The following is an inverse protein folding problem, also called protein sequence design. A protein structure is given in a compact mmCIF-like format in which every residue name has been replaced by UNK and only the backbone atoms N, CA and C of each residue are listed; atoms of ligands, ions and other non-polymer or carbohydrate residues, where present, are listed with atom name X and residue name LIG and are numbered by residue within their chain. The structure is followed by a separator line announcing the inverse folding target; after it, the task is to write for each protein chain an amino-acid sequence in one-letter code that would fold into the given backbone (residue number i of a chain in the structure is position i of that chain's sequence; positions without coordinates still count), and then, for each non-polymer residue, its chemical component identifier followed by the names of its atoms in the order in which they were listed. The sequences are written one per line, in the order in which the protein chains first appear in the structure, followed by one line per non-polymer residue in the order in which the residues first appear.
data_IF_833046069916
#
_entry.id   IF_833046069916
#
_cell.length_a   1.000
_cell.length_b   1.000
_cell.length_c   1.000
_cell.angle_alpha   90.00
_cell.angle_beta   90.00
_cell.angle_gamma   90.00
#
_symmetry.space_group_name_H-M   'P 1'
#
loop_
_entity.id
_entity.type
_entity.pdbx_description
1 polymer ?
#
# COMPACT_ATOMS: atom_id res chain seq x y z
N UNK A 1 -1.10 -20.72 -12.37
CA UNK A 1 -0.99 -21.09 -13.88
C UNK A 1 0.05 -22.38 -13.44
N UNK A 2 0.07 -23.44 -14.58
CA UNK A 2 1.42 -24.37 -14.73
C UNK A 2 3.11 -23.75 -14.51
N UNK A 3 3.84 -24.16 -13.69
CA UNK A 3 5.08 -23.38 -13.78
C UNK A 3 5.45 -23.43 -15.10
N UNK A 4 5.60 -24.42 -16.09
CA UNK A 4 6.01 -24.73 -17.61
C UNK A 4 5.37 -22.95 -18.34
N UNK A 5 4.48 -23.10 -18.25
CA UNK A 5 4.11 -21.84 -18.73
C UNK A 5 4.89 -20.14 -18.30
N UNK A 6 4.64 -20.16 -16.83
CA UNK A 6 5.58 -18.99 -15.71
C UNK A 6 6.94 -18.84 -17.06
N UNK A 7 7.97 -19.97 -16.50
CA UNK A 7 9.04 -19.97 -17.50
C UNK A 7 9.26 -19.92 -19.11
N UNK A 8 8.32 -19.89 -19.83
CA UNK A 8 8.02 -19.35 -21.52
C UNK A 8 7.85 -18.05 -21.75
N UNK A 9 6.41 -17.86 -20.52
CA UNK A 9 6.26 -16.26 -21.06
C UNK A 9 7.28 -14.85 -19.96
N UNK A 10 7.62 -15.29 -19.28
CA UNK A 10 8.95 -14.65 -18.38
C UNK A 10 9.57 -13.86 -18.93
N UNK A 11 10.29 -14.52 -20.29
CA UNK A 11 11.09 -13.52 -20.86
C UNK A 11 10.14 -12.40 -21.81
N UNK A 12 9.13 -12.75 -22.19
CA UNK A 12 8.19 -11.94 -23.37
C UNK A 12 7.99 -11.05 -22.46
N UNK A 13 7.82 -10.95 -21.16
CA UNK A 13 7.26 -10.18 -19.85
C UNK A 13 8.56 -8.88 -19.83
N UNK A 14 9.73 -9.66 -19.71
CA UNK A 14 10.71 -8.82 -19.31
C UNK A 14 11.02 -8.31 -20.54
N UNK A 15 11.08 -8.31 -21.82
CA UNK A 15 11.34 -7.89 -23.30
C UNK A 15 10.30 -7.01 -23.35
N UNK A 16 8.74 -6.38 -23.03
CA UNK A 16 7.88 -5.55 -22.67
C UNK A 16 8.07 -4.71 -22.04
N UNK A 17 8.42 -5.04 -20.49
CA UNK A 17 9.02 -4.23 -19.57
C UNK A 17 9.92 -3.41 -19.79
N UNK A 18 11.20 -4.00 -20.51
CA UNK A 18 12.73 -3.32 -21.02
C UNK A 18 12.20 -2.39 -21.79
N UNK A 19 10.75 -2.58 -23.35
CA UNK A 19 10.69 -1.82 -24.12
C UNK A 19 10.00 -0.64 -23.64
N UNK A 20 8.91 -1.17 -22.63
CA UNK A 20 8.12 0.04 -21.88
C UNK A 20 9.25 0.87 -21.26
N UNK A 21 10.32 0.62 -20.40
CA UNK A 21 11.64 1.16 -19.48
C UNK A 21 11.97 2.43 -20.34
N UNK A 22 12.65 1.80 -21.81
CA UNK A 22 12.95 2.59 -22.70
C UNK A 22 12.41 3.65 -23.24
N UNK A 23 11.20 3.47 -23.29
CA UNK A 23 10.09 4.56 -23.96
C UNK A 23 10.06 5.52 -22.75
N UNK A 24 10.33 5.86 -21.96
CA UNK A 24 10.37 6.28 -20.58
C UNK A 24 11.55 6.73 -19.68
N UNK A 25 12.61 6.17 -20.34
CA UNK A 25 13.84 6.77 -20.39
C UNK A 25 14.52 8.46 -21.34
N UNK A 26 13.99 7.41 -21.99
CA UNK A 26 13.54 8.50 -23.41
C UNK A 26 12.82 10.07 -22.95
N UNK A 27 11.75 10.04 -22.06
CA UNK A 27 11.08 10.96 -21.38
C UNK A 27 9.97 10.69 -22.39
N UNK A 28 9.89 9.94 -23.42
CA UNK A 28 7.97 9.69 -24.30
C UNK A 28 6.61 9.56 -23.40
N UNK A 29 5.73 10.07 -23.40
CA UNK A 29 4.75 10.42 -22.16
C UNK A 29 5.44 10.31 -20.70
N UNK A 30 6.35 11.21 -20.05
CA UNK A 30 6.46 11.28 -18.71
C UNK A 30 6.14 13.31 -19.21
N UNK A 31 5.45 13.69 -17.82
CA UNK A 31 4.48 14.70 -17.47
C UNK A 31 5.11 15.33 -16.36
N UNK A 32 5.50 16.25 -16.15
CA UNK A 32 5.99 17.11 -14.66
C UNK A 32 5.03 17.91 -14.53
N UNK A 33 5.07 17.97 -13.37
CA UNK A 33 3.73 18.87 -12.32
C UNK A 33 4.55 19.90 -11.65
N UNK A 34 3.56 20.74 -11.60
CA UNK A 34 3.98 22.06 -11.43
C UNK A 34 4.32 22.31 -9.46
N UNK A 35 4.80 20.76 -9.17
CA UNK A 35 4.52 20.60 -7.66
C UNK A 35 5.43 19.62 -7.48
N UNK A 36 6.28 19.36 -6.46
CA UNK A 36 7.29 17.90 -6.18
C UNK A 36 6.52 17.02 -6.13
N UNK A 37 7.37 15.77 -6.74
CA UNK A 37 6.57 14.54 -6.89
C UNK A 37 7.52 13.61 -5.87
N UNK A 38 7.06 12.86 -5.00
CA UNK A 38 7.51 11.74 -3.80
C UNK A 38 7.14 10.88 -4.31
N UNK A 39 7.58 9.86 -4.83
CA UNK A 39 6.99 8.13 -5.13
C UNK A 39 7.23 7.10 -4.12
N UNK A 40 6.66 6.63 -3.46
CA UNK A 40 7.03 5.40 -2.85
C UNK A 40 6.31 4.32 -3.76
N UNK A 41 7.50 2.99 -3.92
CA UNK A 41 6.91 1.96 -4.83
C UNK A 41 8.14 1.17 -4.36
N UNK A 42 7.80 -0.24 -5.07
CA UNK A 42 8.68 -1.06 -4.83
C UNK A 42 8.75 -2.18 -5.89
N UNK A 43 9.44 -3.29 -6.35
CA UNK A 43 10.01 -4.27 -7.68
C UNK A 43 8.57 -5.15 -7.48
N UNK A 44 8.17 -5.89 -6.17
CA UNK A 44 7.31 -6.88 -6.83
C UNK A 44 5.47 -6.53 -6.40
N UNK A 45 5.03 -8.17 -6.38
CA UNK A 45 3.28 -7.27 -6.29
C UNK A 45 3.10 -7.54 -4.96
N UNK A 46 2.28 -7.32 -3.52
CA UNK A 46 2.43 -7.54 -2.68
C UNK A 46 2.03 -6.49 -1.24
N UNK A 47 2.05 -6.71 -0.37
CA UNK A 47 2.16 -6.20 0.56
C UNK A 47 3.50 -5.89 1.33
N UNK A 48 4.59 -5.00 0.63
CA UNK A 48 5.58 -4.39 0.92
C UNK A 48 5.92 -3.60 1.97
N UNK A 49 4.97 -3.41 2.36
CA UNK A 49 4.92 -2.19 3.76
C UNK A 49 4.75 -1.01 2.64
N UNK A 50 4.15 -0.49 1.34
CA UNK A 50 3.76 0.68 0.88
C UNK A 50 3.28 1.91 1.85
N UNK A 51 1.87 1.42 2.05
CA UNK A 51 1.00 2.38 3.19
C UNK A 51 1.41 3.19 4.38
N UNK A 52 2.45 2.14 5.57
CA UNK A 52 2.99 2.32 6.27
C UNK A 52 3.59 3.61 5.82
N UNK A 53 4.66 3.77 4.84
CA UNK A 53 6.00 4.37 4.52
C UNK A 53 5.15 5.65 3.35
N UNK A 54 3.93 5.61 3.02
CA UNK A 54 3.51 6.99 2.17
C UNK A 54 2.79 7.51 3.59
N UNK A 55 2.43 6.73 4.54
CA UNK A 55 1.31 7.58 5.56
C UNK A 55 3.11 8.45 6.43
N UNK A 56 4.10 7.63 6.72
CA UNK A 56 5.49 8.40 7.37
C UNK A 56 5.87 9.59 5.99
N UNK A 57 6.17 9.27 4.85
CA UNK A 57 6.57 10.46 4.60
C UNK A 57 5.48 11.57 4.41
N UNK A 58 3.85 11.31 4.49
CA UNK A 58 2.97 12.32 4.72
C UNK A 58 3.17 12.88 6.26
N UNK A 59 3.32 12.49 6.72
CA UNK A 59 3.49 12.92 8.35
C UNK A 59 5.23 14.08 8.29
N UNK A 60 6.45 13.20 7.71
CA UNK A 60 7.02 14.30 7.49
C UNK A 60 6.73 15.42 7.06
N UNK A 61 6.01 15.37 5.64
CA UNK A 61 6.20 16.80 5.00
C UNK A 61 4.56 17.37 5.64
N UNK A 62 3.72 16.94 6.56
CA UNK A 62 2.90 17.69 7.37
C UNK A 62 3.92 18.49 9.14
N UNK A 63 4.41 17.95 8.95
CA UNK A 63 5.54 18.76 9.79
C UNK A 63 6.40 19.34 9.97
N UNK A 64 6.89 19.33 7.97
CA UNK A 64 7.42 20.49 7.72
C UNK A 64 6.47 21.77 7.14
N UNK A 65 5.32 21.70 7.37
CA UNK A 65 4.49 22.37 7.25
C UNK A 65 4.11 22.52 5.75
N UNK A 66 4.32 21.12 5.21
CA UNK A 66 3.85 21.35 3.59
C UNK A 66 2.02 20.69 3.69
N UNK A 67 1.41 20.83 2.38
CA UNK A 67 0.13 20.44 1.63
C UNK A 67 0.23 19.56 0.88
N UNK A 68 0.53 17.58 1.60
CA UNK A 68 0.77 16.80 0.14
C UNK A 68 -0.91 16.62 0.41
N UNK A 69 -0.68 15.67 -0.91
CA UNK A 69 -1.63 15.01 -1.59
C UNK A 69 -1.35 13.91 -1.86
N UNK A 70 -2.29 12.89 -1.54
CA UNK A 70 -1.95 11.21 -2.06
C UNK A 70 -2.38 10.75 -2.80
N UNK A 71 -1.64 10.68 -4.46
CA UNK A 71 -2.36 9.84 -5.38
C UNK A 71 -2.10 8.40 -5.91
N UNK A 72 -3.12 7.55 -5.91
CA UNK A 72 -3.27 6.32 -5.77
C UNK A 72 -3.79 5.67 -7.01
N UNK A 73 -3.76 4.09 -7.49
CA UNK A 73 -4.53 3.87 -8.17
C UNK A 73 -5.74 3.30 -8.15
N UNK A 74 -6.93 3.92 -8.69
CA UNK A 74 -8.50 4.10 -7.91
C UNK A 74 -8.21 2.58 -8.70
N UNK A 75 -9.13 1.79 -8.20
CA UNK A 75 -9.45 0.11 -8.62
C UNK A 75 -11.18 0.47 -8.73
N UNK A 76 -11.67 0.78 -9.31
CA UNK A 76 -12.86 0.62 -9.90
C UNK A 76 -13.45 -0.57 -9.51
N UNK A 77 -14.58 -0.79 -8.32
CA UNK A 77 -15.06 -2.13 -7.95
C UNK A 77 -16.20 -1.91 -8.98
N UNK A 78 -15.51 -2.76 -10.05
CA UNK A 78 -17.03 -3.30 -10.99
C UNK A 78 -18.28 -4.47 -10.17
N UNK A 79 -18.73 -3.68 -9.46
CA UNK A 79 -20.08 -3.96 -8.83
C UNK A 79 -20.71 -4.60 -9.90
N UNK A 80 -21.25 -5.09 -10.55
CA UNK A 80 -22.34 -5.82 -10.57
C UNK A 80 -23.78 -5.08 -10.31
N UNK A 81 -24.28 -3.74 -10.09
CA UNK A 81 -25.03 -3.43 -10.22
C UNK A 81 -26.35 -4.25 -10.87
N UNK A 82 -27.31 -5.27 -10.19
CA UNK A 82 -27.97 -5.21 -10.87
C UNK A 82 -29.01 -4.56 -10.03
N UNK A 83 -29.68 -3.51 -11.25
CA UNK A 83 -30.86 -2.95 -10.86
C UNK A 83 -31.92 -3.80 -10.67
N UNK A 84 -33.36 -3.25 -10.02
CA UNK A 84 -34.13 -3.55 -9.93
C UNK A 84 -35.38 -4.29 -10.78
N UNK A 85 -34.50 -3.82 -12.02
CA UNK A 85 -35.33 -4.45 -13.27
C UNK A 85 -34.75 -5.23 -14.12
N UNK A 86 -33.60 -5.71 -13.50
CA UNK A 86 -33.17 -7.00 -14.39
C UNK A 86 -32.62 -6.93 -15.99
N UNK A 87 -32.20 -5.71 -16.27
CA UNK A 87 -31.53 -5.34 -17.54
C UNK A 87 -30.07 -5.03 -17.52
N UNK A 88 -29.80 -5.85 -18.00
CA UNK A 88 -27.90 -5.40 -18.22
C UNK A 88 -27.63 -4.12 -19.50
N UNK A 89 -27.56 -3.47 -19.19
CA UNK A 89 -26.99 -1.86 -19.95
C UNK A 89 -25.13 -1.91 -20.11
N UNK A 90 -24.76 -2.44 -20.80
CA UNK A 90 -23.15 -2.04 -21.66
C UNK A 90 -23.12 -0.12 -21.50
N UNK A 91 -22.67 0.50 -21.10
CA UNK A 91 -22.85 1.48 -20.63
C UNK A 91 -21.14 1.94 -21.94
N UNK A 92 -21.89 2.30 -23.15
CA UNK A 92 -20.79 2.62 -24.51
C UNK A 92 -20.25 3.60 -24.00
N UNK A 93 -18.77 3.88 -24.08
CA UNK A 93 -18.31 5.31 -24.00
C UNK A 93 -18.34 6.51 -24.54
N UNK A 94 -19.09 6.07 -26.25
CA UNK A 94 -19.20 6.68 -27.13
C UNK A 94 -20.62 7.62 -27.31
N UNK A 95 -21.54 7.48 -25.67
CA UNK A 95 -22.81 8.69 -25.75
C UNK A 95 -22.63 10.00 -25.65
N UNK A 96 -21.02 10.35 -25.11
CA UNK A 96 -21.11 11.51 -24.61
C UNK A 96 -21.10 12.80 -25.21
N UNK A 97 -21.17 12.13 -26.44
CA UNK A 97 -21.81 14.14 -27.22
C UNK A 97 -23.34 14.14 -27.68
N UNK A 98 -24.07 13.60 -26.75
CA UNK A 98 -25.80 14.07 -26.75
C UNK A 98 -26.43 14.80 -25.82
N UNK A 99 -25.49 14.77 -24.49
CA UNK A 99 -26.18 15.36 -23.24
C UNK A 99 -26.01 17.15 -23.19
N UNK A 100 -27.27 17.51 -23.00
CA UNK A 100 -26.68 19.10 -22.66
C UNK A 100 -26.11 19.56 -20.99
N UNK A 101 -25.42 20.38 -21.23
CA UNK A 101 -24.35 20.92 -20.38
C UNK A 101 -24.79 20.81 -18.86
N UNK A 102 -25.93 20.79 -18.78
CA UNK A 102 -26.88 20.88 -17.20
C UNK A 102 -26.76 19.12 -16.58
N UNK A 103 -27.36 18.23 -18.11
CA UNK A 103 -27.34 16.76 -17.81
C UNK A 103 -25.40 16.04 -17.73
N UNK A 104 -24.67 17.19 -18.16
CA UNK A 104 -23.06 17.34 -18.19
C UNK A 104 -22.80 17.27 -16.45
N UNK A 105 -23.19 18.83 -16.07
CA UNK A 105 -22.73 18.81 -14.47
C UNK A 105 -23.91 17.93 -13.75
N UNK A 106 -24.50 17.78 -13.76
CA UNK A 106 -25.38 16.57 -12.55
C UNK A 106 -24.87 15.01 -12.96
N UNK A 107 -24.25 14.38 -13.69
CA UNK A 107 -23.66 13.50 -14.03
C UNK A 107 -21.87 13.77 -13.42
N UNK A 108 -21.53 14.83 -13.58
CA UNK A 108 -20.40 14.80 -12.67
C UNK A 108 -20.48 15.71 -11.26
N UNK A 109 -21.39 15.50 -10.32
CA UNK A 109 -21.84 15.96 -9.23
C UNK A 109 -22.12 14.70 -8.39
N UNK A 110 -22.61 13.49 -9.70
CA UNK A 110 -22.96 11.74 -8.73
C UNK A 110 -22.17 11.10 -9.42
N UNK A 111 -21.05 11.47 -10.04
CA UNK A 111 -19.48 10.21 -10.24
C UNK A 111 -19.67 9.88 -8.66
N UNK A 112 -19.74 8.15 -8.54
CA UNK A 112 -19.99 7.30 -7.22
C UNK A 112 -17.98 8.26 -6.77
N UNK A 113 -17.57 8.38 -5.68
CA UNK A 113 -16.76 7.99 -4.79
C UNK A 113 -15.98 6.95 -5.02
N UNK A 114 -15.57 6.17 -5.83
CA UNK A 114 -14.60 5.12 -5.37
C UNK A 114 -13.93 4.76 -4.12
N UNK A 115 -14.56 4.10 -3.82
CA UNK A 115 -14.15 3.87 -2.55
C UNK A 115 -13.18 2.51 -2.91
N UNK A 116 -11.92 3.10 -2.58
CA UNK A 116 -10.69 2.24 -2.06
C UNK A 116 -10.39 2.04 -1.00
N UNK A 117 -10.59 0.52 -0.21
CA UNK A 117 -10.39 0.31 1.02
C UNK A 117 -8.97 1.21 1.52
N UNK A 118 -7.88 1.27 0.86
CA UNK A 118 -6.68 1.83 0.76
C UNK A 118 -6.82 3.22 0.81
N UNK A 119 -7.46 3.78 -0.22
CA UNK A 119 -7.65 5.70 0.15
C UNK A 119 -8.47 5.85 1.14
N UNK A 120 -9.47 5.00 1.95
CA UNK A 120 -10.20 5.43 3.23
C UNK A 120 -9.29 5.47 4.10
N UNK A 121 -7.87 4.43 4.28
CA UNK A 121 -6.93 4.70 5.73
C UNK A 121 -6.47 5.49 5.67
N UNK A 122 -5.64 6.32 3.87
CA UNK A 122 -5.34 7.62 4.17
C UNK A 122 -6.33 8.85 4.45
N UNK A 123 -7.78 8.68 4.62
CA UNK A 123 -8.67 9.87 4.43
C UNK A 123 -8.87 10.01 6.11
N UNK A 124 -8.79 8.45 7.01
CA UNK A 124 -8.62 8.08 7.95
C UNK A 124 -7.61 8.59 8.82
N UNK A 125 -6.34 8.74 8.06
CA UNK A 125 -4.98 9.01 8.84
C UNK A 125 -4.73 10.25 8.89
N UNK A 126 -5.21 11.23 8.01
CA UNK A 126 -4.90 12.32 7.39
C UNK A 126 -6.63 12.80 6.98
N UNK A 127 -7.47 13.61 8.30
CA UNK A 127 -8.29 14.68 7.70
C UNK A 127 -8.06 15.46 7.20
N UNK A 128 -9.26 16.02 5.88
CA UNK A 128 -8.98 16.63 5.22
C UNK A 128 -8.00 17.14 3.89
N UNK A 129 -6.91 15.85 4.15
CA UNK A 129 -6.13 15.83 3.05
C UNK A 129 -6.59 15.62 2.03
N UNK A 130 -5.98 16.20 0.07
CA UNK A 130 -6.66 15.13 -0.19
C UNK A 130 -6.07 13.93 -0.85
N UNK A 131 -7.31 12.73 -1.51
CA UNK A 131 -6.97 11.65 -1.73
C UNK A 131 -7.29 11.80 -3.69
N UNK A 132 -6.50 10.93 -4.41
CA UNK A 132 -6.68 10.87 -6.00
C UNK A 132 -6.57 9.13 -5.65
N UNK A 133 -7.60 8.45 -5.92
CA UNK A 133 -7.78 7.74 -6.00
C UNK A 133 -8.63 7.65 -7.40
N UNK A 134 -7.51 7.49 -8.59
CA UNK A 134 -7.56 7.24 -10.03
C UNK A 134 -6.99 6.03 -10.85
N UNK A 135 -7.95 5.50 -11.90
CA UNK A 135 -7.14 4.44 -12.67
C UNK A 135 -5.91 5.86 -13.64
N UNK A 136 -6.70 6.76 -13.96
CA UNK A 136 -5.60 7.95 -14.73
C UNK A 136 -5.30 9.00 -13.45
N UNK A 137 -3.87 8.82 -13.15
CA UNK A 137 -3.68 9.87 -11.60
C UNK A 137 -3.32 11.40 -12.02
N UNK A 138 -3.04 11.24 -13.87
CA UNK A 138 -2.21 12.71 -14.08
C UNK A 138 -3.47 13.21 -14.23
N UNK A 139 -4.86 12.63 -14.56
CA UNK A 139 -5.75 13.62 -15.06
C UNK A 139 -6.51 14.31 -13.72
N UNK A 140 -6.47 13.44 -12.70
CA UNK A 140 -7.11 13.42 -11.36
C UNK A 140 -6.33 14.50 -10.11
N UNK A 141 -4.97 14.45 -10.54
CA UNK A 141 -3.98 15.78 -10.28
C UNK A 141 -3.55 16.87 -10.70
N UNK A 142 -4.06 16.84 -12.25
CA UNK A 142 -4.30 18.04 -12.45
C UNK A 142 -5.70 18.35 -12.54
N UNK A 143 -6.62 18.16 -12.13
CA UNK A 143 -8.05 18.62 -11.70
C UNK A 143 -7.91 18.92 -10.31
N UNK A 144 -6.94 18.41 -9.13
CA UNK A 144 -6.92 18.87 -8.26
C UNK A 144 -6.15 20.27 -8.19
N UNK A 145 -4.88 20.56 -8.55
CA UNK A 145 -4.01 21.36 -9.61
C UNK A 145 -4.62 22.53 -9.41
N UNK A 146 -5.22 22.61 -10.79
CA UNK A 146 -5.89 23.75 -11.30
C UNK A 146 -7.06 24.58 -10.78
N UNK A 147 -7.79 23.91 -9.65
CA UNK A 147 -9.13 24.09 -8.94
C UNK A 147 -8.54 25.63 -7.28
N UNK A 148 -9.42 26.76 -8.58
CA UNK A 148 -8.44 27.83 -7.49
C UNK A 148 -9.25 27.96 -6.31
N UNK A 149 -9.82 27.29 -5.90
CA UNK A 149 -11.02 27.30 -4.22
C UNK A 149 -10.20 26.05 -3.68
N UNK A 150 -9.50 25.00 -3.27
CA UNK A 150 -8.96 24.50 -2.20
C UNK A 150 -7.89 24.34 -1.96
N UNK A 151 -7.68 24.00 -0.72
CA UNK A 151 -6.54 24.54 0.19
C UNK A 151 -4.63 23.96 -1.35
N UNK A 152 -3.97 24.84 -1.47
CA UNK A 152 -3.39 24.31 -2.64
C UNK A 152 -2.36 23.40 -2.06
N UNK A 153 -2.83 22.32 -2.98
CA UNK A 153 -1.52 21.33 -2.84
C UNK A 153 -0.19 22.02 -3.27
N UNK A 154 0.86 21.65 -2.59
CA UNK A 154 2.06 22.30 -2.96
C UNK A 154 2.89 20.84 -2.46
N UNK A 155 2.94 19.76 -2.66
CA UNK A 155 3.56 18.33 -3.08
C UNK A 155 2.54 17.26 -3.28
N UNK A 156 2.62 16.19 -3.68
CA UNK A 156 2.33 15.54 -3.96
C UNK A 156 2.92 13.56 -3.86
N UNK A 157 2.64 12.94 -3.37
CA UNK A 157 2.81 11.59 -2.82
C UNK A 157 2.29 10.89 -3.56
N UNK A 158 2.85 9.94 -4.32
CA UNK A 158 2.76 8.72 -5.71
C UNK A 158 2.60 7.64 -4.27
N UNK A 159 1.32 6.54 -4.19
CA UNK A 159 1.40 5.46 -3.94
C UNK A 159 1.49 4.43 -4.82
N UNK A 160 2.24 3.47 -4.80
CA UNK A 160 2.89 2.49 -6.04
C UNK A 160 2.99 3.27 -7.26
N UNK A 161 4.15 3.81 -6.94
CA UNK A 161 4.33 5.02 -8.05
C UNK A 161 5.18 4.53 -9.10
N UNK A 162 6.31 3.43 -8.11
CA UNK A 162 7.74 2.91 -9.04
C UNK A 162 7.24 2.49 -10.20
N UNK A 163 5.95 1.70 -10.68
CA UNK A 163 5.69 1.62 -12.50
C UNK A 163 4.94 2.44 -12.88
N UNK A 164 4.79 3.55 -12.44
CA UNK A 164 3.73 4.24 -12.62
C UNK A 164 4.33 5.92 -13.35
N UNK A 165 5.68 5.45 -14.34
CA UNK A 165 6.81 6.59 -14.96
C UNK A 165 6.00 7.67 -15.96
N UNK A 166 4.78 7.62 -16.15
CA UNK A 166 4.09 8.69 -16.84
C UNK A 166 3.83 10.42 -16.00
N UNK A 167 4.49 10.05 -14.80
CA UNK A 167 4.87 11.13 -14.09
C UNK A 167 6.42 11.43 -13.77
N UNK A 168 6.59 12.69 -13.68
CA UNK A 168 7.95 12.95 -13.22
C UNK A 168 8.40 12.78 -11.76
N UNK A 169 9.29 12.76 -11.21
CA UNK A 169 9.38 12.36 -10.11
C UNK A 169 10.60 13.15 -9.34
N UNK A 170 10.14 13.69 -8.23
CA UNK A 170 11.34 14.29 -7.44
C UNK A 170 12.42 13.68 -6.73
N UNK A 171 11.75 12.64 -5.63
CA UNK A 171 12.22 11.83 -5.21
C UNK A 171 11.96 10.21 -5.30
N UNK A 172 12.10 9.28 -5.96
CA UNK A 172 11.73 8.23 -5.94
C UNK A 172 12.37 6.74 -4.88
N UNK A 173 11.10 6.79 -4.21
CA UNK A 173 11.50 6.04 -2.97
C UNK A 173 11.33 4.32 -3.42
N UNK A 174 12.57 3.58 -2.88
CA UNK A 174 11.51 1.78 -3.56
C UNK A 174 12.01 1.21 -2.49
N UNK A 175 11.63 0.30 -1.75
CA UNK A 175 10.81 -0.73 -0.82
C UNK A 175 11.17 -1.55 -1.30
N UNK A 176 11.99 -2.50 -0.50
CA UNK A 176 12.64 -4.01 -0.67
C UNK A 176 12.08 -4.25 0.45
N UNK A 177 11.13 -5.57 0.39
CA UNK A 177 11.10 -6.39 1.46
C UNK A 177 11.97 -7.53 2.29
N UNK A 178 12.69 -7.34 3.10
CA UNK A 178 13.47 -8.28 3.36
C UNK A 178 13.00 -9.68 3.91
N UNK A 179 11.21 -10.11 3.80
CA UNK A 179 10.66 -11.27 4.30
C UNK A 179 10.82 -11.61 3.28
N UNK A 180 10.61 -11.26 1.56
CA UNK A 180 10.61 -11.77 0.43
C UNK A 180 11.88 -11.08 -0.40
N UNK A 181 12.98 -11.70 -0.08
CA UNK A 181 13.94 -10.87 -1.02
C UNK A 181 13.90 -10.78 -2.50
N UNK A 182 14.19 -10.23 -3.28
CA UNK A 182 13.82 -10.07 -4.68
C UNK A 182 14.54 -10.67 -5.47
N UNK A 183 16.64 -11.37 -4.81
CA UNK A 183 16.96 -11.76 -5.76
C UNK A 183 16.40 -13.36 -5.63
N UNK A 184 15.77 -13.82 -4.58
CA UNK A 184 14.98 -15.14 -4.78
C UNK A 184 13.79 -15.50 -5.68
N UNK A 185 12.99 -14.45 -6.44
CA UNK A 185 12.28 -14.16 -6.76
C UNK A 185 12.20 -14.17 -8.31
N UNK A 186 11.12 -14.42 -9.56
CA UNK A 186 11.19 -14.34 -10.96
C UNK A 186 9.98 -13.09 -10.88
N UNK A 187 10.08 -12.64 -12.09
CA UNK A 187 9.11 -11.81 -12.80
C UNK A 187 7.98 -12.58 -13.25
N UNK A 188 7.03 -11.87 -13.16
CA UNK A 188 5.56 -12.14 -13.34
C UNK A 188 5.88 -12.92 -15.15
N UNK A 189 4.86 -13.74 -15.20
CA UNK A 189 3.76 -14.21 -14.59
C UNK A 189 4.94 -15.21 -13.86
N UNK A 190 5.73 -15.94 -13.78
CA UNK A 190 6.50 -16.92 -13.24
C UNK A 190 6.31 -16.87 -11.68
N UNK A 191 6.92 -15.69 -11.39
CA UNK A 191 7.32 -15.19 -9.54
C UNK A 191 6.31 -14.13 -9.53
N UNK A 192 6.75 -12.90 -8.47
CA UNK A 192 5.93 -11.78 -8.08
C UNK A 192 6.88 -10.30 -8.33
N UNK A 193 7.87 -10.55 -9.29
CA UNK A 193 8.67 -9.26 -9.51
C UNK A 193 8.08 -8.86 -10.83
N UNK A 194 7.50 -7.38 -10.89
CA UNK A 194 7.03 -6.58 -11.74
C UNK A 194 7.97 -5.87 -12.76
N UNK A 195 9.10 -6.13 -11.90
CA UNK A 195 10.60 -5.54 -12.41
C UNK A 195 11.79 -6.41 -12.31
N UNK A 196 12.73 -6.36 -13.33
CA UNK A 196 13.68 -6.47 -13.03
C UNK A 196 14.81 -5.73 -11.66
N UNK A 197 15.65 -6.77 -11.17
CA UNK A 197 16.57 -5.66 -9.82
C UNK A 197 16.96 -4.84 -10.62
N UNK A 198 17.82 -4.84 -11.88
CA UNK A 198 18.47 -3.95 -12.42
C UNK A 198 17.71 -2.60 -12.16
N UNK A 199 16.19 -2.96 -12.24
CA UNK A 199 15.31 -1.42 -12.23
C UNK A 199 15.80 -0.57 -10.79
N UNK A 200 16.40 -0.91 -10.07
CA UNK A 200 16.49 0.06 -8.90
C UNK A 200 17.84 1.06 -9.20
N UNK A 201 18.33 0.68 -10.25
CA UNK A 201 19.45 2.02 -10.49
C UNK A 201 18.68 3.22 -10.97
N UNK A 202 17.30 3.58 -10.93
CA UNK A 202 16.33 5.05 -11.24
C UNK A 202 16.20 4.87 -10.04
N UNK A 203 15.80 4.31 -8.83
CA UNK A 203 15.59 4.78 -7.40
C UNK A 203 16.28 5.88 -7.25
N UNK A 204 16.00 7.40 -6.46
CA UNK A 204 16.51 7.80 -5.92
C UNK A 204 16.90 7.13 -4.40
N UNK A 205 16.60 6.42 -4.01
CA UNK A 205 17.14 5.59 -2.76
C UNK A 205 16.52 4.33 -2.53
N UNK A 206 16.45 3.51 -1.96
CA UNK A 206 16.44 1.93 -1.73
C UNK A 206 16.27 2.16 -0.17
N UNK A 207 15.13 1.50 0.22
CA UNK A 207 14.58 1.23 2.56
C UNK A 207 14.41 -0.26 2.32
N UNK A 208 15.20 -0.79 3.00
CA UNK A 208 14.73 -2.25 3.19
C UNK A 208 13.42 -2.04 3.82
N UNK A 209 12.43 -2.91 3.72
CA UNK A 209 11.24 -3.06 5.21
C UNK A 209 10.92 -4.46 5.71
N UNK A 210 10.40 -4.70 6.93
CA UNK A 210 10.19 -6.32 7.00
C UNK A 210 11.46 -6.37 7.88
N UNK A 211 12.56 -5.93 8.47
CA UNK A 211 13.86 -6.13 9.02
C UNK A 211 13.96 -7.33 9.96
N UNK A 212 12.59 -7.20 10.63
CA UNK A 212 11.93 -7.70 11.66
C UNK A 212 11.88 -9.29 10.96
N UNK A 213 11.96 -10.07 10.05
CA UNK A 213 11.65 -10.90 9.86
C UNK A 213 12.37 -11.55 9.15
N UNK A 214 13.87 -11.01 8.69
CA UNK A 214 14.32 -11.63 8.17
C UNK A 214 15.81 -11.98 9.07
N UNK A 215 15.82 -11.70 10.60
CA UNK A 215 16.50 -11.98 11.69
C UNK A 215 15.48 -13.07 12.79
N UNK A 216 14.45 -13.71 11.96
CA UNK A 216 13.95 -14.30 12.91
C UNK A 216 13.39 -15.75 12.21
N UNK A 217 14.07 -16.76 12.51
CA UNK A 217 14.33 -18.27 12.26
C UNK A 217 12.70 -18.55 12.98
N UNK A 218 11.48 -18.27 11.48
CA UNK A 218 10.53 -18.53 11.99
C UNK A 218 10.46 -20.68 12.04
N UNK A 219 10.02 -21.36 12.98
CA UNK A 219 10.47 -22.89 12.70
C UNK A 219 9.33 -23.51 11.46
N UNK A 220 10.22 -24.03 10.83
CA UNK A 220 9.28 -24.60 9.38
C UNK A 220 8.65 -25.71 9.70
N UNK A 221 7.34 -25.68 9.99
CA UNK A 221 6.59 -26.94 10.58
C UNK A 221 5.14 -26.77 10.61
N UNK A 222 4.36 -25.49 10.97
CA UNK A 222 3.18 -25.59 11.56
C UNK A 222 2.19 -24.23 11.33
N UNK A 223 2.35 -23.76 9.81
CA UNK A 223 1.49 -23.04 9.49
C UNK A 223 1.45 -23.75 7.88
N UNK A 224 0.08 -24.68 8.13
CA UNK A 224 -0.19 -25.60 6.96
C UNK A 224 -1.17 -24.36 6.04
N UNK A 225 -0.62 -23.63 5.51
CA UNK A 225 -1.39 -22.68 4.32
C UNK A 225 -1.45 -23.75 3.08
N UNK A 226 -2.96 -24.12 2.92
CA UNK A 226 -3.05 -24.60 1.63
C UNK A 226 -3.17 -24.05 0.77
N UNK A 227 -2.36 -22.75 0.55
CA UNK A 227 -2.01 -22.29 -0.80
C UNK A 227 -0.94 -22.48 -1.31
N UNK A 228 -1.03 -23.33 -2.72
CA UNK A 228 0.05 -23.43 -3.43
C UNK A 228 1.06 -22.07 -3.61
N UNK A 229 0.95 -21.21 -2.96
CA UNK A 229 1.42 -19.75 -3.20
C UNK A 229 2.88 -19.60 -2.31
N UNK A 230 3.52 -20.45 -1.20
CA UNK A 230 4.08 -20.13 -0.04
C UNK A 230 5.41 -20.74 -0.55
N UNK A 231 6.03 -20.89 -1.33
CA UNK A 231 7.33 -21.93 -1.68
C UNK A 231 8.88 -20.83 -1.74
N UNK A 232 8.71 -20.29 -0.60
CA UNK A 232 10.28 -19.96 -0.15
C UNK A 232 10.65 -20.71 1.31
N UNK A 233 11.50 -21.67 1.22
CA UNK A 233 11.76 -22.36 2.39
C UNK A 233 12.59 -20.98 3.64
N UNK A 234 12.25 -21.55 4.45
CA UNK A 234 12.41 -20.33 5.70
C UNK A 234 13.77 -20.25 5.76
N UNK A 235 14.46 -21.67 5.60
CA UNK A 235 16.28 -22.08 5.84
C UNK A 235 16.81 -21.58 4.81
N UNK A 236 16.50 -20.31 3.76
CA UNK A 236 16.88 -19.83 2.85
C UNK A 236 16.53 -17.94 2.52
N UNK A 237 16.13 -17.52 3.76
CA UNK A 237 16.19 -16.15 3.98
C UNK A 237 17.43 -15.57 4.07
N UNK A 238 17.77 -14.71 2.80
CA UNK A 238 19.59 -13.90 2.66
C UNK A 238 19.17 -13.16 4.33
N UNK A 239 20.72 -12.64 5.00
CA UNK A 239 20.91 -11.76 5.20
C UNK A 239 20.51 -10.56 5.83
N UNK A 240 20.58 -9.64 6.26
CA UNK A 240 20.91 -8.24 6.02
C UNK A 240 21.62 -7.94 4.99
N UNK A 241 22.48 -8.10 5.27
CA UNK A 241 23.82 -8.19 4.64
C UNK A 241 24.09 -8.33 3.29
N UNK A 242 23.56 -9.70 3.22
CA UNK A 242 23.26 -9.94 1.73
C UNK A 242 22.66 -9.76 0.75
N UNK A 243 21.22 -9.23 1.01
CA UNK A 243 20.49 -7.90 0.82
C UNK A 243 20.65 -6.85 0.32
N UNK A 244 21.56 -6.32 1.39
CA UNK A 244 22.16 -4.76 1.08
C UNK A 244 23.15 -4.83 -0.43
N UNK A 245 24.26 -6.31 0.25
CA UNK A 245 24.65 -6.48 -1.12
C UNK A 245 24.09 -6.53 -2.45
N UNK A 246 23.64 -6.79 -3.02
CA UNK A 246 22.22 -7.06 -3.68
C UNK A 246 21.80 -5.53 -4.53
N UNK A 247 21.39 -4.97 -3.56
CA UNK A 247 20.64 -3.62 -3.48
C UNK A 247 22.36 -2.73 -4.20
N UNK A 248 23.63 -2.54 -3.24
CA UNK A 248 24.52 -2.21 -3.95
C UNK A 248 24.83 -2.55 -5.17
N UNK A 249 24.80 -3.82 -5.21
CA UNK A 249 24.93 -4.35 -7.19
C UNK A 249 24.25 -3.35 -8.20
N UNK A 250 22.74 -3.44 -7.52
CA UNK A 250 22.16 -3.32 -8.53
C UNK A 250 21.92 -1.58 -8.85
N UNK A 251 21.53 -0.90 -7.37
CA UNK A 251 21.39 0.23 -7.15
C UNK A 251 22.20 1.07 -7.48
N UNK A 252 23.77 0.67 -7.37
CA UNK A 252 24.69 1.88 -6.99
C UNK A 252 25.56 2.20 -5.22
N UNK A 253 24.12 1.79 -4.32
CA UNK A 253 24.46 2.73 -3.49
C UNK A 253 23.80 1.77 -2.14
N UNK A 254 24.26 1.29 -1.11
CA UNK A 254 23.73 0.88 -0.06
C UNK A 254 21.85 1.65 0.15
N UNK A 255 21.33 1.06 0.77
CA UNK A 255 20.00 1.05 1.52
C UNK A 255 20.07 2.56 2.31
N UNK A 256 19.36 3.57 1.83
CA UNK A 256 19.26 4.64 2.72
C UNK A 256 18.70 4.40 4.12
N UNK A 257 17.97 3.40 4.62
CA UNK A 257 16.82 2.92 5.52
C UNK A 257 17.03 1.95 5.31
N UNK A 258 16.86 1.56 6.72
CA UNK A 258 16.76 -0.33 7.41
C UNK A 258 14.92 0.09 8.09
N UNK A 259 13.98 -0.64 8.21
CA UNK A 259 12.48 -0.50 8.64
C UNK A 259 11.87 -1.76 9.02
N UNK A 260 11.51 -1.80 10.33
CA UNK A 260 10.64 -2.83 10.58
C UNK A 260 9.30 -2.51 10.90
N UNK A 261 8.24 -3.38 10.80
CA UNK A 261 6.58 -3.22 11.23
C UNK A 261 6.56 -3.89 12.44
N UNK A 262 6.31 -2.89 13.38
CA UNK A 262 5.88 -3.34 14.85
C UNK A 262 4.71 -2.81 15.40
N UNK A 263 3.95 -3.78 15.74
CA UNK A 263 2.74 -2.99 16.79
C UNK A 263 2.97 -2.43 17.74
N UNK A 264 2.11 -1.56 18.20
CA UNK A 264 2.41 -0.61 19.48
C UNK A 264 1.19 -0.42 19.96
N UNK A 265 0.26 -1.06 19.75
CA UNK A 265 -0.82 -1.60 20.63
C UNK A 265 -1.91 -1.96 19.63
N UNK A 266 -3.39 -2.51 20.34
CA UNK A 266 -4.66 -2.49 19.66
C UNK A 266 -5.81 -1.65 19.77
N UNK A 267 -6.35 -1.57 18.81
CA UNK A 267 -7.65 -1.08 18.34
C UNK A 267 -8.43 -2.03 19.13
N UNK A 268 -9.45 -2.17 20.07
CA UNK A 268 -10.78 -2.73 20.43
C UNK A 268 -11.68 -2.38 19.49
N UNK A 269 -12.79 -2.96 18.16
CA UNK A 269 -13.51 -2.69 17.23
C UNK A 269 -14.87 -2.65 18.33
N UNK A 270 -15.78 -1.49 18.72
CA UNK A 270 -16.83 -1.85 19.23
C UNK A 270 -18.11 -1.49 18.29
N UNK A 271 -18.18 -0.75 17.27
CA UNK A 271 -19.26 -0.83 16.59
C UNK A 271 -18.54 -0.32 15.02
N UNK A 272 -19.98 -0.21 14.30
CA UNK A 272 -19.92 0.76 12.82
C UNK A 272 -19.03 2.22 12.97
N UNK A 273 -19.52 2.82 14.16
CA UNK A 273 -18.50 4.03 13.89
C UNK A 273 -16.88 3.85 15.08
N UNK A 274 -16.40 4.72 14.18
CA UNK A 274 -14.75 4.55 14.65
C UNK A 274 -14.48 5.21 15.60
N UNK A 275 -15.34 6.07 16.08
CA UNK A 275 -15.22 6.87 16.83
C UNK A 275 -14.98 6.07 18.54
N UNK A 276 -16.19 4.82 18.54
CA UNK A 276 -16.29 3.84 19.70
C UNK A 276 -15.09 3.03 19.60
N UNK A 277 -14.17 3.17 19.24
CA UNK A 277 -12.89 2.59 19.19
C UNK A 277 -11.79 3.07 20.31
N UNK A 278 -11.51 1.89 20.79
CA UNK A 278 -10.77 1.78 22.06
C UNK A 278 -9.46 1.61 21.58
N UNK A 279 -8.67 2.33 22.24
CA UNK A 279 -6.88 2.36 22.18
C UNK A 279 -6.59 1.34 22.94
N UNK A 280 -5.38 0.35 23.12
CA UNK A 280 -5.19 -0.29 24.17
C UNK A 280 -3.95 -0.92 23.73
N UNK A 281 -3.35 -1.07 25.15
CA UNK A 281 -1.64 -1.61 24.81
C UNK A 281 -1.63 -2.95 24.61
N UNK A 282 -0.44 -3.31 23.99
CA UNK A 282 -0.05 -4.74 23.85
C UNK A 282 -0.39 -5.77 24.40
N UNK A 283 -0.59 -5.25 26.16
CA UNK A 283 -0.88 -6.63 27.11
C UNK A 283 -2.25 -7.38 26.94
N UNK A 284 -3.13 -6.50 26.44
CA UNK A 284 -4.21 -6.77 26.19
C UNK A 284 -4.55 -8.06 26.15
N UNK A 285 -3.99 -8.67 24.97
CA UNK A 285 -3.53 -10.31 24.32
C UNK A 285 -2.74 -11.41 25.07
N UNK A 286 -2.40 -10.50 26.77
CA UNK A 286 -1.35 -11.49 27.45
C UNK A 286 -2.61 -12.89 27.78
N UNK A 287 -1.69 -14.12 27.68
CA UNK A 287 -2.77 -15.10 28.52
C UNK A 287 -3.83 -15.55 27.75
N UNK A 288 -4.35 -14.86 26.51
CA UNK A 288 -5.44 -14.99 25.76
C UNK A 288 -5.70 -16.38 24.67
N UNK A 289 -6.66 -16.59 24.23
CA UNK A 289 -7.28 -18.14 23.08
C UNK A 289 -7.38 -16.82 21.71
N UNK A 290 -6.73 -16.91 21.06
CA UNK A 290 -6.72 -16.06 19.62
C UNK A 290 -6.80 -16.58 18.50
N UNK A 291 -7.90 -15.83 17.98
CA UNK A 291 -8.29 -16.69 16.08
C UNK A 291 -7.81 -15.53 15.15
N UNK A 292 -6.35 -15.63 15.01
CA UNK A 292 -6.17 -14.91 13.51
C UNK A 292 -6.48 -14.39 12.19
N UNK A 293 -7.02 -13.41 11.60
CA UNK A 293 -7.90 -13.49 10.34
C UNK A 293 -6.84 -12.65 9.72
N UNK A 294 -7.16 -12.93 8.19
CA UNK A 294 -6.66 -11.41 7.48
C UNK A 294 -6.38 -12.11 5.87
N UNK A 295 -6.98 -11.12 5.26
CA UNK A 295 -7.07 -11.33 3.79
C UNK A 295 -6.04 -10.01 3.00
N UNK A 296 -4.96 -10.56 3.36
CA UNK A 296 -3.71 -9.51 2.42
C UNK A 296 -2.96 -10.21 1.66
N UNK A 297 -1.98 -9.47 0.68
CA UNK A 297 -1.08 -9.38 -0.01
C UNK A 297 0.34 -10.83 0.78
N UNK A 298 0.61 -10.29 2.40
CA UNK A 298 1.53 -10.41 3.14
C UNK A 298 0.97 -11.02 4.38
N UNK A 299 0.31 -12.17 4.18
CA UNK A 299 -0.22 -12.78 5.57
C UNK A 299 0.67 -13.36 6.86
N UNK A 300 1.92 -13.64 6.00
CA UNK A 300 3.10 -14.42 6.93
C UNK A 300 3.21 -13.08 8.52
N UNK A 301 4.13 -11.80 7.64
CA UNK A 301 4.18 -10.91 8.21
C UNK A 301 2.99 -10.45 9.75
N UNK A 302 1.40 -10.77 9.12
CA UNK A 302 1.02 -10.68 10.28
C UNK A 302 0.44 -11.67 11.25
N UNK A 303 0.83 -12.63 10.67
CA UNK A 303 0.80 -14.10 11.67
C UNK A 303 2.25 -14.12 12.46
N UNK A 304 3.14 -13.50 12.14
CA UNK A 304 4.55 -13.14 13.04
C UNK A 304 4.59 -11.85 14.04
N UNK A 305 3.63 -10.96 13.02
CA UNK A 305 3.36 -10.39 14.56
C UNK A 305 2.36 -10.41 15.58
N UNK A 306 1.83 -11.28 15.35
CA UNK A 306 0.41 -11.42 16.52
C UNK A 306 0.98 -12.95 16.92
N UNK A 307 1.95 -13.62 16.92
CA UNK A 307 2.73 -14.86 17.65
C UNK A 307 3.66 -14.16 18.57
N UNK A 308 4.45 -13.14 17.59
CA UNK A 308 5.33 -12.05 18.87
C UNK A 308 4.59 -11.56 19.82
N UNK A 309 3.80 -11.24 19.60
CA UNK A 309 3.05 -10.21 20.82
C UNK A 309 2.16 -11.13 21.90
N UNK A 310 1.82 -12.04 21.06
CA UNK A 310 1.25 -13.20 22.45
C UNK A 310 2.66 -13.67 23.25
N UNK A 311 3.53 -13.64 22.68
CA UNK A 311 4.66 -14.76 23.67
C UNK A 311 5.55 -13.58 23.98
N UNK A 312 4.96 -12.16 24.30
CA UNK A 312 6.13 -11.11 24.53
C UNK A 312 6.01 -11.00 26.18
N UNK A 313 5.33 -11.79 26.84
CA UNK A 313 5.48 -11.96 28.20
C UNK A 313 5.17 -13.40 28.57
N UNK A 314 6.55 -13.93 28.31
CA UNK A 314 6.76 -15.49 28.94
C UNK A 314 5.92 -16.48 29.68
N UNK A 315 5.92 -15.08 31.27
CA UNK A 315 4.37 -15.54 32.44
C UNK A 315 3.29 -15.73 32.09
N UNK A 316 3.14 -15.09 31.05
CA UNK A 316 1.41 -14.79 30.41
C UNK A 316 1.39 -14.81 29.28
N UNK A 317 1.30 -16.41 28.53
CA UNK A 317 1.80 -16.09 27.18
C UNK A 317 0.26 -16.56 26.71
N UNK A 318 0.54 -15.38 25.64
CA UNK A 318 -1.26 -15.61 24.77
C UNK A 318 -0.73 -16.87 23.70
N UNK A 319 -1.64 -17.68 23.26
CA UNK A 319 -1.95 -18.63 21.68
C UNK A 319 -2.69 -18.49 20.76
N UNK A 320 -2.22 -18.22 19.90
CA UNK A 320 -2.98 -18.46 18.55
C UNK A 320 -3.50 -19.81 18.49
N UNK A 321 -5.35 -20.23 18.98
CA UNK A 321 -5.71 -21.21 18.80
C UNK A 321 -6.08 -21.74 17.21
N UNK A 322 -6.27 -21.05 16.08
CA UNK A 322 -6.77 -20.97 14.75
C UNK A 322 -6.62 -19.69 14.10
N UNK A 323 -6.53 -20.10 12.67
CA UNK A 323 -5.73 -19.12 11.61
C UNK A 323 -7.10 -19.21 10.83
N UNK A 324 -7.58 -17.71 9.94
CA UNK A 324 -8.17 -17.60 8.72
C UNK A 324 -7.19 -16.89 8.07
N UNK A 325 -6.79 -17.60 6.86
CA UNK A 325 -5.87 -16.99 5.88
C UNK A 325 -6.87 -16.92 4.56
N UNK A 326 -7.15 -15.79 4.08
CA UNK A 326 -7.58 -15.95 2.76
C UNK A 326 -7.14 -15.25 1.43
N UNK A 327 -7.61 -15.14 -0.07
CA UNK A 327 -6.92 -14.32 -0.54
C UNK A 327 -6.43 -12.65 -0.92
N UNK A 328 -5.66 -12.34 -1.11
CA UNK A 328 -5.95 -10.78 -1.13
C UNK A 328 -6.91 -10.01 -1.89
N UNK A 329 -7.56 -8.89 -0.91
CA UNK A 329 -8.56 -8.76 -1.15
C UNK A 329 -9.97 -8.89 -1.60
N UNK A 330 -9.92 -9.98 -0.33
CA UNK A 330 -11.02 -11.18 0.01
C UNK A 330 -12.33 -10.30 0.16
N UNK A 331 -13.55 -10.30 0.01
CA UNK A 331 -14.64 -9.20 0.79
C UNK A 331 -15.24 -9.42 1.95
N UNK A 332 -14.72 -10.56 2.33
CA UNK A 332 -15.44 -10.83 3.96
C UNK A 332 -16.79 -11.37 3.89
N UNK A 333 -17.43 -11.91 2.32
CA UNK A 333 -19.07 -12.01 2.13
C UNK A 333 -19.39 -12.89 3.69
N UNK A 334 -20.72 -12.64 3.96
CA UNK A 334 -21.81 -12.81 5.08
C UNK A 334 -21.11 -14.44 5.41
N UNK A 335 -20.66 -15.27 4.56
CA UNK A 335 -20.63 -16.52 4.82
C UNK A 335 -19.19 -16.88 4.97
N UNK A 336 -18.38 -16.19 5.09
CA UNK A 336 -16.92 -15.93 4.91
C UNK A 336 -16.95 -15.80 6.68
N UNK A 337 -17.33 -14.22 7.00
CA UNK A 337 -17.50 -13.91 8.44
C UNK A 337 -18.17 -14.80 9.32
N UNK A 338 -19.27 -15.41 8.83
CA UNK A 338 -19.84 -16.52 9.90
C UNK A 338 -18.85 -17.77 9.97
N UNK A 339 -18.31 -18.65 8.95
CA UNK A 339 -17.30 -19.32 9.42
C UNK A 339 -16.26 -18.15 10.28
N UNK A 340 -15.52 -17.46 10.40
CA UNK A 340 -15.16 -16.88 11.10
C UNK A 340 -15.46 -16.82 12.86
N UNK A 341 -16.66 -15.96 12.98
CA UNK A 341 -17.60 -16.32 14.00
C UNK A 341 -17.48 -17.64 14.70
N UNK A 342 -17.51 -18.86 13.96
CA UNK A 342 -17.95 -20.02 14.11
C UNK A 342 -16.80 -20.86 14.84
N UNK A 343 -15.53 -20.60 13.90
CA UNK A 343 -14.41 -20.54 14.33
C UNK A 343 -13.89 -19.94 15.55
N UNK A 344 -13.92 -19.20 15.86
CA UNK A 344 -14.03 -18.64 16.98
C UNK A 344 -14.80 -18.58 18.36
N UNK A 345 -15.63 -19.29 17.94
CA UNK A 345 -16.34 -19.98 19.03
C UNK A 345 -16.32 -21.40 19.20
N UNK A 346 -15.78 -21.96 18.58
CA UNK A 346 -15.87 -23.97 18.24
C UNK A 346 -14.25 -23.68 19.15
N UNK A 347 -13.32 -22.62 18.75
CA UNK A 347 -12.09 -22.78 19.72
C UNK A 347 -11.80 -22.15 21.02
N UNK A 348 -13.00 -21.52 21.45
CA UNK A 348 -13.22 -21.25 22.65
C UNK A 348 -12.45 -19.75 22.78
N UNK A 349 -12.10 -18.83 21.83
CA UNK A 349 -11.52 -17.92 21.80
C UNK A 349 -11.77 -16.82 22.56
N UNK A 350 -11.04 -15.89 23.00
CA UNK A 350 -11.14 -14.82 23.69
C UNK A 350 -11.33 -13.03 23.08
N UNK A 351 -10.03 -13.43 21.91
CA UNK A 351 -10.52 -12.79 20.91
C UNK A 351 -10.09 -12.87 19.60
N UNK A 352 -10.87 -12.44 18.69
CA UNK A 352 -10.55 -12.03 17.18
C UNK A 352 -9.64 -11.03 16.67
N UNK A 353 -8.15 -11.33 16.46
CA UNK A 353 -7.65 -10.56 15.53
C UNK A 353 -7.13 -10.55 13.97
N UNK A 354 -7.67 -9.17 13.55
CA UNK A 354 -7.41 -8.83 12.25
C UNK A 354 -6.82 -7.48 11.62
N UNK A 355 -6.70 -7.39 10.21
CA UNK A 355 -6.12 -6.78 9.84
C UNK A 355 -6.96 -4.92 9.47
N UNK A 356 -6.43 -4.20 9.87
CA UNK A 356 -7.10 -3.06 9.81
C UNK A 356 -7.71 -2.48 7.96
N UNK A 357 -7.30 -3.18 7.35
CA UNK A 357 -7.52 -3.77 5.98
C UNK A 357 -8.85 -4.41 6.01
N UNK A 358 -8.86 -5.42 6.67
CA UNK A 358 -9.67 -6.35 6.58
C UNK A 358 -11.26 -5.63 7.26
N UNK A 359 -10.49 -5.23 8.45
CA UNK A 359 -11.62 -4.93 9.55
C UNK A 359 -12.61 -3.63 8.72
N UNK A 360 -12.15 -2.93 7.91
CA UNK A 360 -12.82 -2.16 6.73
C UNK A 360 -14.35 -2.53 6.35
N UNK A 361 -13.93 -3.95 6.35
CA UNK A 361 -15.35 -4.66 5.54
C UNK A 361 -15.49 -5.26 6.30
N UNK A 362 -15.45 -6.06 7.86
CA UNK A 362 -15.93 -6.81 8.17
C UNK A 362 -16.58 -5.67 9.43
N UNK A 363 -16.65 -4.34 9.46
CA UNK A 363 -16.99 -3.32 10.64
C UNK A 363 -18.88 -3.53 10.00
N UNK A 364 -19.29 -3.67 8.55
CA UNK A 364 -20.66 -4.00 8.54
C UNK A 364 -21.06 -5.07 9.09
N UNK A 365 -20.75 -5.85 10.25
CA UNK A 365 -21.12 -6.73 10.98
C UNK A 365 -21.43 -5.98 12.28
N UNK A 366 -23.04 -6.09 13.42
CA UNK A 366 -22.41 -5.52 13.96
C UNK A 366 -22.49 -6.82 14.99
N UNK A 367 -22.11 -5.77 16.60
CA UNK A 367 -20.77 -6.04 17.38
C UNK A 367 -21.34 -7.48 17.97
N UNK A 368 -22.90 -7.83 18.19
CA UNK A 368 -23.58 -8.94 18.41
C UNK A 368 -23.11 -10.26 17.31
N UNK A 369 -22.54 -9.75 16.24
CA UNK A 369 -22.29 -11.22 15.67
C UNK A 369 -20.93 -11.85 15.72
N UNK A 370 -20.17 -11.61 16.78
CA UNK A 370 -18.72 -12.02 17.22
C UNK A 370 -19.02 -12.40 18.62
N UNK A 371 -18.61 -13.53 18.96
CA UNK A 371 -18.73 -14.76 20.06
C UNK A 371 -17.99 -13.85 21.02
N UNK A 372 -16.46 -12.98 20.35
CA UNK A 372 -15.59 -12.14 21.64
C UNK A 372 -15.40 -11.05 20.86
N UNK A 373 -14.67 -10.16 21.27
CA UNK A 373 -14.03 -9.06 21.16
C UNK A 373 -13.17 -9.12 19.40
N UNK A 374 -13.54 -8.45 18.78
CA UNK A 374 -13.07 -7.71 17.73
C UNK A 374 -11.63 -7.23 17.37
N UNK A 375 -9.68 -7.53 17.52
CA UNK A 375 -9.24 -6.05 17.74
C UNK A 375 -7.94 -6.22 16.36
N UNK A 376 -7.99 -5.11 15.81
CA UNK A 376 -7.23 -4.90 15.07
C UNK A 376 -5.47 -3.92 15.74
N UNK A 377 -4.18 -4.89 14.79
CA UNK A 377 -3.55 -4.35 15.63
C UNK A 377 -3.07 -2.79 15.35
N UNK A 378 -2.58 -2.29 16.13
CA UNK A 378 -1.93 -0.32 15.65
C UNK A 378 -0.72 -1.05 15.33
N UNK A 379 -0.25 -0.52 13.81
CA UNK A 379 0.93 -1.16 13.39
C UNK A 379 2.12 0.48 12.96
N UNK A 380 2.77 0.60 13.76
CA UNK A 380 4.26 1.53 13.31
C UNK A 380 5.44 1.00 12.64
N UNK A 381 5.60 1.54 12.12
CA UNK A 381 6.98 2.00 11.25
C UNK A 381 8.24 2.38 12.31
N UNK A 382 8.86 1.55 12.42
CA UNK A 382 10.47 1.94 12.94
C UNK A 382 11.31 1.96 12.37
N UNK A 383 11.92 2.84 12.29
CA UNK A 383 13.72 2.83 11.45
C UNK A 383 14.76 1.95 12.66
N UNK A 384 15.65 1.06 12.10
CA UNK A 384 16.72 0.56 12.74
C UNK A 384 18.13 1.52 12.38
N UNK A 385 18.01 2.05 11.31
CA UNK A 385 18.52 2.98 10.24
C UNK A 385 18.53 3.83 9.95
N UNK A 386 19.12 5.18 9.56
CA UNK A 386 18.74 6.15 7.88
C UNK A 386 17.34 6.99 8.09
N UNK A 387 16.70 6.80 9.25
CA UNK A 387 15.54 7.42 9.37
C UNK A 387 15.07 8.49 9.44
N UNK A 388 16.47 9.33 10.04
CA UNK A 388 16.68 11.02 9.71
C UNK A 388 17.16 11.38 8.07
N UNK A 389 18.12 10.46 7.46
CA UNK A 389 18.74 10.57 6.46
C UNK A 389 17.28 10.69 5.27
N UNK A 390 16.30 9.42 5.52
CA UNK A 390 15.33 9.85 4.75
C UNK A 390 14.03 10.98 5.00
N UNK A 391 14.12 11.41 6.20
CA UNK A 391 13.44 12.85 6.37
C UNK A 391 14.14 14.00 5.79
N UNK A 392 15.37 13.84 6.25
CA UNK A 392 16.54 15.09 5.14
C UNK A 392 16.16 14.95 3.30
N UNK A 393 16.02 13.68 2.86
CA UNK A 393 15.74 13.79 1.15
C UNK A 393 13.73 13.58 1.00
N UNK A 394 13.25 13.70 1.89
CA UNK A 394 11.78 14.64 1.85
C UNK A 394 11.88 15.66 1.86
N UNK A 395 12.46 16.43 2.77
CA UNK A 395 12.25 17.39 3.26
C UNK A 395 13.06 18.45 1.92
N UNK A 396 14.19 18.26 1.75
CA UNK A 396 15.15 18.65 0.64
C UNK A 396 14.10 18.80 -0.67
N UNK A 397 13.44 17.35 -1.08
CA UNK A 397 12.51 17.54 -2.17
C UNK A 397 11.37 18.61 -2.23
N UNK A 398 10.93 18.49 -0.88
CA UNK A 398 9.76 19.62 -0.74
C UNK A 398 9.70 20.96 -0.67
N UNK A 399 11.16 21.28 -1.02
CA UNK A 399 11.66 22.85 -0.85
C UNK A 399 12.16 23.13 -2.04
N UNK A 400 12.90 22.47 -2.88
CA UNK A 400 13.30 22.37 -4.26
C UNK A 400 12.56 23.02 -5.22
N UNK A 401 11.09 22.89 -5.14
CA UNK A 401 10.07 23.42 -6.10
C UNK A 401 9.55 25.09 -5.80
N UNK A 402 10.30 25.49 -4.34
CA UNK A 402 9.95 26.80 -3.88
C UNK A 402 10.73 28.18 -4.79
N UNK A 403 11.89 27.23 -5.20
CA UNK A 403 12.81 28.24 -5.44
C UNK A 403 13.08 28.70 -6.79
N UNK A 404 12.14 27.82 -7.66
CA UNK A 404 11.73 27.36 -9.24
C UNK A 404 10.66 28.71 -9.80
N UNK A 405 9.82 29.27 -8.67
CA UNK A 405 8.74 29.94 -8.97
C UNK A 405 8.90 31.29 -9.45
N UNK A 406 10.29 31.82 -9.76
CA UNK A 406 10.76 33.56 -9.31
C UNK A 406 10.98 33.96 -10.73
N UNK A 407 11.42 33.20 -12.15
CA UNK A 407 11.14 33.55 -13.35
C UNK A 407 10.18 33.42 -14.31
N UNK A 408 9.30 34.09 -14.04
CA UNK A 408 8.80 34.42 -15.54
C UNK A 408 9.18 35.24 -16.25
N UNK A 409 9.94 34.21 -17.56
CA UNK A 409 10.08 35.65 -18.55
C UNK A 409 9.52 36.90 -19.09
N UNK A 410 10.66 38.20 -18.42
CA UNK A 410 9.77 39.74 -18.97
C UNK A 410 9.59 39.53 -20.31
N UNK A 411 8.36 39.39 -20.81
CA UNK A 411 7.49 40.10 -22.14
C UNK A 411 8.26 41.32 -22.38
N UNK A 412 9.45 41.28 -22.89
CA UNK A 412 9.81 42.65 -23.12
C UNK A 412 8.90 43.33 -24.73
N UNK A 413 7.87 43.96 -25.46
CA UNK A 413 7.75 44.21 -25.89
C UNK A 413 8.04 45.90 -26.36
N UNK A 414 8.80 45.52 -27.12
CA UNK A 414 10.25 47.05 -27.76
C UNK A 414 8.87 47.16 -29.32
N UNK A 415 8.09 47.64 -28.89
CA UNK A 415 7.78 48.60 -30.48
C UNK A 415 9.13 48.77 -31.45
N UNK A 416 8.83 49.04 -32.83
CA UNK A 416 9.84 49.14 -33.65
C UNK A 416 9.13 51.39 -34.27
N UNK A 417 10.47 51.94 -33.89
CA UNK A 417 10.07 53.57 -34.65
C UNK A 417 9.47 53.35 -36.01
#
# INVERSE_FOLDING_TARGET
MPAWLGRVLEPLYRAEIGRRNRRFDRGVGVERLPVPVISVGNLSVGGTGKTPMVMHVVRLLLEAGRKPCVAMRGYAKTGKRRDEAGERRLINPSAGELLTPLARQALTERRPVLHSDEADQYRRAFPGMPVVARADRIVGLRELLEKPFQPTVDCVVLDDGFQHRQIARDLDIVLVDASRPPQLDHLLPRGYLREPLESLRRASCVVITHAELAESPLRAGEAACDADECRVPVSESPSLLELTSVIVRHHGKPPLAVTSHLWTGFVRARSHNLEDDEELGLDVLLGRRVVGACAIGHPRAFLAGLERNLSADKSRPGKVVETLVLGDHDPFEETTARRLAEMAARAEADAIVVTDKDWSKLRRFPSKFWPCPVYRPVLSLVFSTGGEALRGEVEKTSQQASGTRHQAPGTGHQAPD
#
